data_IF_792777707892
#
_entry.id   IF_792777707892
#
_cell.length_a   1.000
_cell.length_b   1.000
_cell.length_c   1.000
_cell.angle_alpha   90.00
_cell.angle_beta   90.00
_cell.angle_gamma   90.00
#
_symmetry.space_group_name_H-M   'P 1'
#
loop_
_entity.id
_entity.type
_entity.pdbx_description
1 polymer ?
#
# COMPACT_ATOMS: atom_id res chain seq x y z
N UNK A 1 -19.41 -11.76 1.94
CA UNK A 1 -17.87 -12.23 2.02
C UNK A 1 -17.38 -12.02 3.21
N UNK A 2 -17.29 -10.76 3.56
CA UNK A 2 -16.15 -9.94 4.66
C UNK A 2 -16.97 -10.41 5.95
N UNK A 3 -18.14 -10.50 5.95
CA UNK A 3 -18.43 -11.30 7.28
C UNK A 3 -18.22 -12.71 7.83
N UNK A 4 -17.94 -13.40 6.73
CA UNK A 4 -16.94 -14.70 7.14
C UNK A 4 -15.93 -14.98 7.60
N UNK A 5 -15.12 -13.79 6.56
CA UNK A 5 -13.51 -14.02 6.53
C UNK A 5 -13.45 -13.52 7.54
N UNK A 6 -13.42 -12.46 8.14
CA UNK A 6 -13.12 -11.59 9.61
C UNK A 6 -13.98 -12.49 10.74
N UNK A 7 -14.30 -12.83 10.87
CA UNK A 7 -15.20 -14.32 11.63
C UNK A 7 -14.70 -15.47 12.22
N UNK A 8 -14.33 -16.17 11.12
CA UNK A 8 -13.40 -17.31 11.36
C UNK A 8 -12.21 -17.38 9.95
N UNK A 9 -11.18 -16.32 10.00
CA UNK A 9 -9.93 -15.55 9.29
C UNK A 9 -9.20 -17.37 9.60
N UNK A 10 -8.95 -18.42 9.83
CA UNK A 10 -7.82 -19.78 9.95
C UNK A 10 -8.31 -20.53 9.13
N UNK A 11 -9.79 -20.81 9.23
CA UNK A 11 -10.69 -21.57 8.53
C UNK A 11 -10.95 -21.06 6.97
N UNK A 12 -11.04 -19.73 7.21
CA UNK A 12 -10.97 -19.07 5.67
C UNK A 12 -9.23 -19.01 4.80
N UNK A 13 -8.06 -19.58 5.60
CA UNK A 13 -6.92 -19.29 4.95
C UNK A 13 -6.75 -21.00 5.08
N UNK A 14 -7.13 -21.47 5.71
CA UNK A 14 -7.26 -23.09 5.29
C UNK A 14 -7.64 -23.75 4.01
N UNK A 15 -9.13 -23.09 3.34
CA UNK A 15 -9.61 -23.10 2.53
C UNK A 15 -9.20 -22.43 1.81
N UNK A 16 -8.47 -21.57 1.32
CA UNK A 16 -7.20 -20.56 0.20
C UNK A 16 -6.10 -21.48 0.30
N UNK A 17 -5.53 -22.55 1.18
CA UNK A 17 -4.37 -22.97 0.88
C UNK A 17 -4.42 -24.04 0.43
N UNK A 18 -5.97 -24.84 0.88
CA UNK A 18 -6.39 -26.40 0.10
C UNK A 18 -6.74 -26.06 -1.58
N UNK A 19 -6.68 -25.00 -1.31
CA UNK A 19 -7.35 -24.43 -3.34
C UNK A 19 -6.36 -24.22 -4.42
N UNK A 20 -6.30 -24.81 -4.98
CA UNK A 20 -5.33 -24.70 -6.53
C UNK A 20 -4.89 -23.31 -6.63
N UNK A 21 -3.92 -22.23 -6.69
CA UNK A 21 -3.38 -21.07 -7.00
C UNK A 21 -4.02 -19.97 -6.09
N UNK A 22 -5.07 -20.79 -5.15
CA UNK A 22 -5.70 -19.85 -3.96
C UNK A 22 -5.14 -18.52 -3.79
N UNK A 23 -3.71 -18.21 -3.07
CA UNK A 23 -2.75 -17.54 -2.58
C UNK A 23 -2.74 -16.48 -4.15
N UNK A 24 -2.04 -16.97 -5.25
CA UNK A 24 -1.49 -16.14 -6.60
C UNK A 24 -3.00 -15.48 -6.91
N UNK A 25 -3.79 -16.34 -6.87
CA UNK A 25 -5.30 -15.76 -8.00
C UNK A 25 -5.50 -14.31 -6.48
N UNK A 26 -5.57 -14.49 -5.29
CA UNK A 26 -5.84 -13.37 -4.52
C UNK A 26 -4.97 -12.05 -4.58
N UNK A 27 -3.50 -12.49 -4.56
CA UNK A 27 -3.12 -11.58 -4.62
C UNK A 27 -2.60 -10.79 -6.32
N UNK A 28 -2.51 -11.54 -7.52
CA UNK A 28 -3.26 -10.85 -8.51
C UNK A 28 -4.28 -10.26 -8.94
N UNK A 29 -5.29 -10.57 -7.83
CA UNK A 29 -7.13 -9.21 -8.02
C UNK A 29 -6.46 -8.27 -7.29
N UNK A 30 -5.09 -7.92 -6.88
CA UNK A 30 -4.69 -6.60 -6.44
C UNK A 30 -3.97 -5.83 -7.73
N UNK A 31 -3.58 -6.67 -8.64
CA UNK A 31 -3.13 -6.10 -9.66
C UNK A 31 -3.50 -5.77 -10.80
N UNK A 32 -5.11 -6.41 -10.77
CA UNK A 32 -5.99 -6.43 -11.94
C UNK A 32 -6.70 -5.11 -12.32
N UNK A 33 -6.01 -4.31 -12.65
CA UNK A 33 -5.68 -3.02 -13.71
C UNK A 33 -6.25 -3.55 -15.04
N UNK A 34 -7.27 -4.42 -15.40
CA UNK A 34 -7.85 -4.09 -16.67
C UNK A 34 -8.00 -2.82 -17.17
N UNK A 35 -6.49 -2.75 -18.04
CA UNK A 35 -6.72 -1.01 -18.80
C UNK A 35 -8.37 -1.09 -19.57
N UNK A 36 -9.34 0.02 -18.90
CA UNK A 36 -10.48 -0.08 -20.09
C UNK A 36 -9.77 -0.07 -21.70
N UNK A 37 -10.41 -1.15 -22.29
CA UNK A 37 -9.62 -1.71 -23.48
C UNK A 37 -9.49 -0.01 -24.34
N UNK A 38 -8.24 0.12 -24.28
CA UNK A 38 -7.89 1.52 -25.15
C UNK A 38 -8.17 1.21 -26.88
N UNK A 39 -9.81 1.08 -26.70
CA UNK A 39 -10.14 0.96 -28.28
C UNK A 39 -9.99 2.11 -28.94
N UNK A 40 -9.15 2.44 -30.00
CA UNK A 40 -8.92 3.70 -30.71
C UNK A 40 -9.81 4.94 -30.48
N UNK A 41 -9.47 6.07 -29.81
CA UNK A 41 -10.61 6.79 -29.36
C UNK A 41 -9.74 7.74 -29.80
N UNK A 42 -8.20 8.03 -29.77
CA UNK A 42 -7.86 9.49 -30.57
C UNK A 42 -8.14 10.01 -31.91
N UNK A 43 -9.05 9.06 -32.96
CA UNK A 43 -9.23 9.70 -34.25
C UNK A 43 -10.32 9.49 -35.09
N UNK A 44 -11.37 9.45 -34.31
CA UNK A 44 -12.91 9.18 -34.66
C UNK A 44 -13.94 10.16 -33.86
N UNK A 45 -15.21 10.69 -34.29
CA UNK A 45 -16.00 11.98 -33.90
C UNK A 45 -16.50 11.41 -33.00
N UNK A 46 -17.54 12.44 -32.00
CA UNK A 46 -18.17 12.19 -30.89
C UNK A 46 -19.02 10.72 -30.50
N UNK A 47 -19.31 9.55 -30.14
CA UNK A 47 -19.25 8.72 -29.33
C UNK A 47 -21.21 8.74 -28.89
N UNK A 48 -22.02 8.31 -28.66
CA UNK A 48 -23.10 8.54 -28.42
C UNK A 48 -23.07 8.46 -26.79
N UNK A 49 -24.10 8.98 -26.06
CA UNK A 49 -24.09 9.33 -24.43
C UNK A 49 -24.45 7.53 -23.90
N UNK A 50 -24.70 6.55 -24.69
CA UNK A 50 -24.84 5.42 -24.40
C UNK A 50 -23.74 4.24 -24.23
N UNK A 51 -23.02 4.67 -24.52
CA UNK A 51 -21.47 4.25 -24.63
C UNK A 51 -20.38 5.08 -23.70
N UNK A 52 -20.78 5.64 -23.52
CA UNK A 52 -20.26 6.88 -22.19
C UNK A 52 -20.44 6.44 -20.47
N UNK A 53 -22.09 5.56 -20.63
CA UNK A 53 -22.72 5.29 -19.71
C UNK A 53 -21.56 3.67 -19.41
N UNK A 54 -21.28 2.91 -19.94
CA UNK A 54 -20.82 1.38 -20.16
C UNK A 54 -19.49 1.56 -20.22
N UNK A 55 -18.50 2.47 -20.40
CA UNK A 55 -17.09 2.89 -20.39
C UNK A 55 -17.04 3.32 -18.57
N UNK A 56 -17.69 4.01 -17.81
CA UNK A 56 -17.81 4.42 -16.46
C UNK A 56 -18.30 3.20 -16.03
N UNK A 57 -19.45 2.44 -16.17
CA UNK A 57 -20.07 1.12 -15.51
C UNK A 57 -18.82 0.15 -15.34
N UNK A 58 -18.00 -0.03 -16.52
CA UNK A 58 -16.74 -1.43 -16.92
C UNK A 58 -15.70 -0.49 -15.65
N UNK A 59 -15.18 0.73 -15.57
CA UNK A 59 -14.41 0.88 -14.49
C UNK A 59 -14.72 0.78 -13.37
N UNK A 60 -15.62 0.76 -12.71
CA UNK A 60 -16.13 0.89 -11.41
C UNK A 60 -16.18 -0.16 -10.95
N UNK A 61 -16.24 -1.51 -11.85
CA UNK A 61 -16.37 -3.03 -11.54
C UNK A 61 -14.84 -3.25 -11.42
N UNK A 62 -13.89 -2.67 -11.87
CA UNK A 62 -12.72 -3.51 -11.94
C UNK A 62 -11.94 -2.70 -10.78
N UNK A 63 -12.53 -1.33 -10.46
CA UNK A 63 -12.01 -1.03 -9.05
C UNK A 63 -12.59 -1.86 -7.72
N UNK A 64 -13.95 -2.33 -7.74
CA UNK A 64 -14.45 -2.96 -6.91
C UNK A 64 -13.59 -4.41 -6.59
N UNK A 65 -13.12 -5.43 -7.77
CA UNK A 65 -13.00 -6.47 -7.39
C UNK A 65 -11.23 -6.37 -6.76
N UNK A 66 -10.53 -5.30 -7.38
CA UNK A 66 -8.71 -5.20 -6.44
C UNK A 66 -9.54 -4.35 -5.22
N UNK A 67 -10.52 -3.60 -4.82
CA UNK A 67 -10.77 -2.84 -2.69
C UNK A 67 -11.25 -4.64 -2.38
N UNK A 68 -12.31 -5.40 -2.95
CA UNK A 68 -12.88 -6.41 -2.24
C UNK A 68 -11.05 -7.26 -2.11
N UNK A 69 -10.74 -7.94 -2.97
CA UNK A 69 -9.49 -8.45 -3.06
C UNK A 69 -8.40 -8.07 -1.62
N UNK A 70 -8.17 -6.69 -1.48
CA UNK A 70 -7.04 -5.53 -0.59
C UNK A 70 -7.89 -5.96 0.46
N UNK A 71 -9.18 -5.66 1.10
CA UNK A 71 -10.04 -5.84 2.27
C UNK A 71 -10.06 -7.35 2.60
N UNK A 72 -9.90 -8.19 1.86
CA UNK A 72 -10.07 -9.21 1.90
C UNK A 72 -8.28 -9.63 2.85
N UNK A 73 -7.29 -9.51 1.74
CA UNK A 73 -5.87 -9.28 2.23
C UNK A 73 -6.07 -9.37 3.75
N UNK A 74 -6.04 -7.90 4.00
CA UNK A 74 -6.01 -7.18 5.28
C UNK A 74 -6.65 -7.87 6.47
N UNK A 75 -7.70 -9.00 6.15
CA UNK A 75 -8.74 -9.28 7.11
C UNK A 75 -7.79 -10.94 7.60
N UNK A 76 -7.05 -11.59 6.44
CA UNK A 76 -6.89 -12.84 6.57
C UNK A 76 -5.04 -12.47 7.02
N UNK A 77 -4.70 -11.54 6.63
CA UNK A 77 -2.68 -11.97 7.16
C UNK A 77 -2.36 -11.25 8.32
N UNK A 78 -3.40 -11.18 9.32
CA UNK A 78 -2.64 -10.82 10.85
C UNK A 78 -2.98 -12.46 11.46
N UNK A 79 -3.81 -13.25 11.11
CA UNK A 79 -4.11 -14.56 11.42
C UNK A 79 -2.71 -15.57 11.37
N UNK A 80 -1.92 -15.62 10.39
CA UNK A 80 -0.64 -16.64 10.19
C UNK A 80 0.66 -15.85 9.63
N UNK A 81 1.78 -16.35 10.62
CA UNK A 81 2.63 -15.69 9.95
C UNK A 81 2.83 -16.24 8.47
N UNK A 82 2.84 -17.47 8.53
CA UNK A 82 2.68 -18.46 7.16
C UNK A 82 2.21 -17.44 5.91
N UNK A 83 0.80 -17.78 6.03
CA UNK A 83 0.23 -16.93 5.28
C UNK A 83 0.37 -15.50 4.51
N UNK A 84 1.35 -14.63 5.39
CA UNK A 84 2.17 -13.55 5.54
C UNK A 84 3.08 -13.56 4.24
N UNK A 85 3.68 -15.00 4.78
CA UNK A 85 5.27 -15.02 3.85
C UNK A 85 4.81 -15.34 2.29
N UNK A 86 3.54 -16.63 2.42
CA UNK A 86 3.47 -17.23 0.75
C UNK A 86 2.66 -16.05 0.34
N UNK A 87 1.76 -15.04 1.10
CA UNK A 87 1.36 -13.86 0.25
C UNK A 87 2.38 -12.51 -0.40
N UNK A 88 3.71 -12.66 0.48
CA UNK A 88 4.67 -12.05 0.28
C UNK A 88 5.76 -12.79 -0.95
N UNK A 89 5.80 -13.62 -0.76
CA UNK A 89 6.30 -14.59 -2.10
C UNK A 89 5.59 -14.44 -3.48
N UNK A 90 4.22 -13.52 -3.22
CA UNK A 90 3.33 -14.12 -4.65
C UNK A 90 3.16 -12.32 -5.43
N UNK A 91 4.52 -11.98 -4.96
CA UNK A 91 4.92 -10.11 -5.63
C UNK A 91 4.05 -9.01 -5.12
N UNK A 92 3.32 -9.56 -3.17
CA UNK A 92 2.16 -8.81 -2.63
C UNK A 92 2.88 -6.93 -2.95
N UNK A 93 4.19 -7.09 -2.34
CA UNK A 93 5.04 -5.43 -1.72
C UNK A 93 4.54 -4.65 -3.43
N UNK A 94 5.01 -5.22 -4.06
CA UNK A 94 5.47 -4.34 -5.86
C UNK A 94 3.99 -4.02 -6.05
N UNK A 95 3.15 -4.92 -5.99
CA UNK A 95 1.83 -4.83 -6.37
C UNK A 95 1.01 -3.21 -5.46
N UNK A 96 1.43 -3.75 -4.11
CA UNK A 96 0.62 -2.57 -3.04
C UNK A 96 0.81 -1.14 -3.21
N UNK A 97 2.83 -1.47 -3.80
CA UNK A 97 3.52 0.18 -3.86
C UNK A 97 3.01 0.63 -5.18
N UNK A 98 2.63 -0.17 -5.88
CA UNK A 98 1.62 0.60 -7.58
C UNK A 98 0.42 0.73 -7.09
N UNK A 99 0.04 0.04 -6.31
CA UNK A 99 -1.61 0.70 -5.79
C UNK A 99 -1.69 1.85 -5.04
N UNK A 100 -0.57 2.11 -4.07
CA UNK A 100 -0.24 3.64 -3.72
C UNK A 100 -0.03 4.12 -4.55
N UNK A 101 0.77 4.56 -5.72
CA UNK A 101 1.22 5.22 -6.62
C UNK A 101 0.00 5.29 -7.62
N UNK A 102 -0.81 4.67 -8.15
CA UNK A 102 -1.94 4.61 -8.44
C UNK A 102 -2.84 5.29 -8.40
N UNK A 103 -3.31 5.49 -6.36
CA UNK A 103 -4.21 5.90 -5.78
C UNK A 103 -4.07 7.71 -5.50
N UNK A 104 -2.76 7.90 -6.09
CA UNK A 104 -2.25 9.32 -5.85
C UNK A 104 -1.57 9.59 -4.89
N UNK A 105 -0.80 8.45 -4.28
CA UNK A 105 0.92 8.26 -3.33
C UNK A 105 0.52 8.82 -2.03
N UNK A 106 1.31 8.98 -1.19
CA UNK A 106 0.50 9.98 -0.08
C UNK A 106 0.18 11.21 0.56
N UNK A 107 0.20 12.33 -0.97
CA UNK A 107 -0.61 13.22 -0.67
C UNK A 107 -1.54 14.19 -1.64
N UNK A 108 -2.15 12.90 -2.58
CA UNK A 108 -3.64 12.89 -2.51
C UNK A 108 -4.11 12.15 -2.81
N UNK A 109 -3.57 10.80 -2.09
CA UNK A 109 -4.09 9.40 -1.71
C UNK A 109 -5.27 9.23 -1.81
N UNK A 110 -6.38 8.51 -2.36
CA UNK A 110 -7.76 7.61 -1.73
C UNK A 110 -7.27 7.21 -0.18
N UNK A 111 -8.93 7.02 0.46
CA UNK A 111 -8.30 6.00 1.47
C UNK A 111 -7.83 4.39 1.17
N UNK A 112 -8.11 3.82 -0.14
CA UNK A 112 -7.44 2.99 -0.76
C UNK A 112 -5.52 2.96 -0.42
N UNK A 113 -5.02 3.83 -0.49
CA UNK A 113 -3.71 4.37 0.54
C UNK A 113 -3.45 3.61 1.70
N UNK A 114 -4.68 3.78 2.19
CA UNK A 114 -4.67 3.66 4.16
C UNK A 114 -4.67 1.85 3.96
N UNK A 115 -5.49 1.50 3.63
CA UNK A 115 -5.91 0.05 3.17
C UNK A 115 -4.61 -0.84 2.70
N UNK A 116 -3.82 0.33 1.68
CA UNK A 116 -2.63 -0.34 1.30
C UNK A 116 -1.48 -0.61 2.48
N UNK A 117 -1.53 0.97 2.81
CA UNK A 117 -0.16 0.79 4.50
C UNK A 117 -0.78 -0.36 5.09
N UNK A 118 -2.16 -0.05 5.74
CA UNK A 118 -2.80 -1.35 6.64
C UNK A 118 -2.01 -3.22 6.36
N UNK A 119 -2.12 -3.26 5.07
CA UNK A 119 -1.77 -4.76 4.41
C UNK A 119 -0.05 -4.80 4.49
N UNK A 120 0.22 -3.98 3.69
CA UNK A 120 1.95 -3.94 4.86
C UNK A 120 2.13 -3.50 5.79
N UNK A 121 1.50 -3.24 7.03
CA UNK A 121 1.71 -3.17 7.88
C UNK A 121 1.78 -4.98 8.57
N UNK A 122 0.58 -5.45 8.02
CA UNK A 122 -0.06 -6.71 8.22
C UNK A 122 1.26 -7.89 7.74
N UNK A 123 1.70 -7.21 6.89
CA UNK A 123 2.93 -8.49 5.83
C UNK A 123 4.13 -8.05 6.77
N UNK A 124 4.29 -6.95 7.35
CA UNK A 124 5.87 -6.72 8.28
C UNK A 124 5.84 -7.10 9.69
N UNK A 125 4.41 -6.70 10.22
CA UNK A 125 4.42 -6.78 11.63
C UNK A 125 4.64 -8.33 12.38
N UNK A 126 6.25 -8.30 13.34
CA UNK A 126 6.57 -9.77 13.68
C UNK A 126 7.04 -10.71 13.11
N UNK A 127 7.01 -10.24 11.46
CA UNK A 127 7.64 -11.28 10.54
C UNK A 127 8.88 -10.76 9.97
N UNK A 128 9.82 -11.79 10.68
CA UNK A 128 11.70 -11.33 10.08
C UNK A 128 11.77 -11.60 8.34
N UNK A 129 11.14 -13.10 8.39
CA UNK A 129 11.10 -13.35 6.90
C UNK A 129 10.95 -12.14 6.00
N UNK A 130 9.39 -11.61 6.07
CA UNK A 130 9.37 -10.48 5.12
C UNK A 130 10.14 -9.42 5.34
N UNK A 131 10.21 -8.96 6.59
CA UNK A 131 11.34 -8.09 6.73
C UNK A 131 12.66 -8.12 5.65
N UNK A 132 13.27 -9.12 5.80
CA UNK A 132 14.38 -9.54 5.14
C UNK A 132 14.30 -9.49 3.90
N UNK A 133 12.78 -10.05 3.33
CA UNK A 133 12.77 -10.08 1.73
C UNK A 133 12.43 -8.52 1.01
N UNK A 134 11.90 -7.82 2.42
CA UNK A 134 11.50 -6.19 1.72
C UNK A 134 12.72 -5.37 1.48
N UNK A 135 13.46 -5.70 2.04
CA UNK A 135 14.74 -5.24 2.31
C UNK A 135 15.84 -5.67 1.04
N UNK A 136 15.76 -7.23 0.43
CA UNK A 136 16.18 -7.64 -0.66
C UNK A 136 15.43 -7.25 -1.87
N UNK A 137 14.29 -6.89 -1.85
CA UNK A 137 13.71 -6.74 -3.26
C UNK A 137 13.68 -5.00 -3.45
N UNK A 138 14.43 -4.22 -2.98
CA UNK A 138 14.64 -3.01 -2.99
C UNK A 138 13.32 -1.66 -2.58
N UNK A 139 12.44 -2.85 -2.06
CA UNK A 139 11.39 -1.80 -1.59
C UNK A 139 11.33 -0.73 -0.64
N UNK A 140 12.87 -0.56 0.55
CA UNK A 140 13.11 0.29 1.21
C UNK A 140 13.14 1.22 0.36
N UNK A 141 13.61 1.32 -0.72
CA UNK A 141 13.83 2.22 -1.87
C UNK A 141 12.99 3.09 -2.45
N UNK A 142 11.94 2.05 -2.47
CA UNK A 142 9.93 2.79 -3.01
C UNK A 142 9.75 3.25 -1.61
N UNK A 143 10.01 3.12 -0.72
CA UNK A 143 9.26 3.60 0.73
C UNK A 143 10.24 4.71 1.40
N UNK A 144 11.81 4.80 1.18
CA UNK A 144 12.01 6.46 0.51
C UNK A 144 11.89 7.32 -0.72
N UNK A 145 11.72 6.84 -1.68
CA UNK A 145 10.75 7.77 -2.82
C UNK A 145 9.42 8.17 -2.37
N UNK A 146 8.34 7.53 -1.83
CA UNK A 146 6.79 7.76 -1.19
C UNK A 146 7.46 9.03 -0.18
N UNK A 147 8.48 8.86 1.00
CA UNK A 147 9.03 10.03 1.43
C UNK A 147 9.25 11.62 1.11
N UNK A 148 10.31 11.10 0.25
CA UNK A 148 10.64 12.18 -0.95
C UNK A 148 9.90 12.94 -1.36
N UNK A 149 8.91 12.23 -2.19
CA UNK A 149 7.94 12.65 -2.99
C UNK A 149 6.99 14.04 -2.17
N UNK A 150 5.92 13.44 -0.97
CA UNK A 150 5.70 14.07 -0.35
C UNK A 150 6.39 15.03 0.81
N UNK A 151 7.52 14.95 0.40
CA UNK A 151 8.38 16.14 0.93
C UNK A 151 8.68 17.46 -0.11
N UNK A 152 8.25 17.12 -0.87
CA UNK A 152 8.83 17.90 -2.32
C UNK A 152 7.29 18.46 -3.02
N UNK A 153 6.52 18.08 -2.96
CA UNK A 153 4.85 18.64 -3.06
C UNK A 153 4.68 19.65 -2.08
N UNK A 154 5.37 20.99 -2.96
CA UNK A 154 5.33 22.72 -2.61
C UNK A 154 5.33 23.07 -3.70
N UNK A 155 4.62 22.81 -4.94
CA UNK A 155 4.25 23.95 -6.25
C UNK A 155 2.92 23.72 -6.64
N UNK A 156 1.97 24.13 -5.74
CA UNK A 156 0.80 24.45 -6.05
C UNK A 156 0.22 25.87 -5.36
N UNK A 157 0.04 26.81 -6.41
CA UNK A 157 -0.65 27.97 -6.05
C UNK A 157 -1.94 28.23 -5.20
N UNK A 158 -2.74 27.19 -5.42
CA UNK A 158 -3.82 26.83 -4.88
C UNK A 158 -3.87 26.30 -3.38
N UNK A 159 -4.87 27.07 -2.32
CA UNK A 159 -4.75 26.11 -1.01
C UNK A 159 -5.33 24.99 -1.20
N UNK A 160 -4.34 24.40 -0.82
CA UNK A 160 -4.80 22.74 -0.21
C UNK A 160 -6.26 22.84 0.77
N UNK A 161 -7.45 22.01 0.09
CA UNK A 161 -8.36 21.86 1.30
C UNK A 161 -7.83 20.96 2.94
N UNK A 162 -8.28 21.61 3.87
CA UNK A 162 -7.94 20.92 5.15
C UNK A 162 -8.32 19.57 5.38
N UNK A 163 -9.18 18.87 4.76
CA UNK A 163 -9.23 17.28 4.33
C UNK A 163 -8.45 17.01 3.84
N UNK A 164 -7.78 17.27 2.59
CA UNK A 164 -6.94 16.95 2.26
C UNK A 164 -5.50 16.73 3.13
N UNK A 165 -5.26 17.78 3.46
CA UNK A 165 -3.99 17.63 4.55
C UNK A 165 -4.16 16.95 5.65
N UNK A 166 -5.29 16.36 5.95
CA UNK A 166 -5.53 15.37 7.15
C UNK A 166 -5.54 13.90 6.81
N UNK A 167 -5.42 13.97 5.23
CA UNK A 167 -5.75 12.43 4.81
C UNK A 167 -4.12 12.23 4.52
N UNK A 168 -3.26 13.20 3.50
CA UNK A 168 -2.06 13.55 3.49
C UNK A 168 -1.39 13.30 4.99
N UNK A 169 -2.07 12.91 6.03
CA UNK A 169 -1.19 13.33 6.80
C UNK A 169 -1.61 12.07 7.49
N UNK A 170 -2.21 11.78 7.50
CA UNK A 170 -2.72 10.12 8.43
C UNK A 170 -1.73 9.14 6.51
N UNK A 171 -2.03 9.55 5.61
CA UNK A 171 -0.80 8.68 5.17
C UNK A 171 0.67 8.37 5.49
N UNK A 172 1.37 9.77 5.71
CA UNK A 172 2.30 9.63 5.88
C UNK A 172 2.79 9.44 7.50
N UNK A 173 1.60 9.53 8.25
CA UNK A 173 2.09 8.24 9.62
C UNK A 173 1.54 7.32 9.49
N UNK A 174 1.33 6.46 8.90
CA UNK A 174 1.23 4.83 8.11
C UNK A 174 2.10 4.60 7.68
N UNK A 175 2.73 5.32 7.02
CA UNK A 175 4.11 5.09 6.28
C UNK A 175 5.40 5.01 6.99
N UNK A 176 5.07 6.18 8.27
CA UNK A 176 6.00 6.00 9.23
C UNK A 176 5.98 5.05 10.30
N UNK A 177 5.19 4.63 10.63
CA UNK A 177 4.58 2.88 11.80
C UNK A 177 5.05 1.96 10.98
N UNK A 178 4.91 1.33 9.31
CA UNK A 178 5.81 0.89 8.45
C UNK A 178 7.02 1.04 8.58
N UNK A 179 7.74 2.14 8.59
CA UNK A 179 9.50 1.92 9.21
C UNK A 179 9.75 1.62 10.56
N UNK A 180 9.02 2.23 11.29
CA UNK A 180 8.99 1.76 12.76
C UNK A 180 9.17 0.21 13.15
N UNK A 181 8.04 -0.81 12.79
CA UNK A 181 8.63 -1.94 12.34
C UNK A 181 9.27 -3.21 12.06
N UNK A 182 10.50 -2.04 11.50
CA UNK A 182 11.55 -2.56 11.11
C UNK A 182 12.53 -2.40 12.48
N UNK A 183 12.65 -0.73 13.42
CA UNK A 183 13.49 -0.84 14.09
C UNK A 183 13.47 -1.24 15.73
N UNK A 184 12.82 -2.21 16.10
CA UNK A 184 12.44 -2.88 17.33
C UNK A 184 13.82 -2.82 18.04
N UNK A 185 13.80 -1.98 19.35
CA UNK A 185 14.99 -2.39 20.13
C UNK A 185 15.68 -3.54 20.72
N UNK A 186 16.74 -3.67 20.19
CA UNK A 186 17.25 -5.58 20.56
C UNK A 186 17.20 -6.26 19.54
N UNK A 187 16.27 -6.32 18.53
CA UNK A 187 15.97 -7.06 17.51
C UNK A 187 17.04 -7.43 16.46
N UNK A 188 17.27 -8.71 15.79
CA UNK A 188 18.10 -9.37 15.50
C UNK A 188 18.82 -8.62 14.44
N UNK A 189 17.59 -8.29 13.58
CA UNK A 189 17.58 -7.86 12.26
C UNK A 189 17.46 -5.91 12.20
N UNK A 190 17.90 -5.93 13.24
CA UNK A 190 18.04 -4.24 13.44
C UNK A 190 18.87 -3.16 13.00
N UNK A 191 19.80 -3.62 13.27
CA UNK A 191 21.17 -3.48 12.46
C UNK A 191 21.33 -3.33 11.47
N UNK A 192 21.13 -4.27 10.55
CA UNK A 192 20.53 -4.23 8.95
C UNK A 192 19.81 -3.69 8.01
N UNK A 193 18.70 -3.56 9.19
CA UNK A 193 17.67 -2.80 8.92
C UNK A 193 18.10 -1.58 8.63
N UNK A 194 18.20 -0.82 9.81
CA UNK A 194 19.12 0.42 10.42
C UNK A 194 19.96 1.19 8.82
N UNK A 195 20.96 0.43 8.72
CA UNK A 195 21.84 0.18 7.51
C UNK A 195 21.07 -0.02 6.14
N UNK A 196 20.38 -0.50 5.94
CA UNK A 196 19.44 -0.46 4.89
C UNK A 196 18.50 0.67 4.74
N UNK A 197 17.98 1.70 5.50
CA UNK A 197 17.45 2.99 5.74
C UNK A 197 18.21 4.12 5.29
N UNK A 198 19.10 3.88 6.14
CA UNK A 198 20.55 4.85 6.08
C UNK A 198 21.34 5.04 4.06
N UNK A 199 21.16 3.24 3.99
CA UNK A 199 21.84 3.90 2.53
C UNK A 199 20.33 4.27 1.71
N UNK A 200 19.34 4.48 1.55
CA UNK A 200 18.34 4.26 0.89
C UNK A 200 17.86 5.97 1.46
N UNK A 201 18.22 6.44 1.94
CA UNK A 201 18.16 7.73 2.33
C UNK A 201 16.50 7.79 3.12
N UNK A 202 16.35 6.74 4.31
CA UNK A 202 14.74 6.94 4.41
C UNK A 202 15.10 7.55 5.90
N UNK A 203 16.54 7.87 6.51
CA UNK A 203 16.79 8.62 7.88
C UNK A 203 16.56 10.17 7.50
N UNK A 204 16.66 10.70 5.99
CA UNK A 204 17.30 11.81 5.49
C UNK A 204 15.71 12.79 4.94
N UNK A 205 14.88 11.42 4.59
CA UNK A 205 13.48 12.36 4.25
C UNK A 205 12.38 12.03 5.60
N UNK A 206 12.71 11.19 6.91
CA UNK A 206 12.16 11.10 8.22
C UNK A 206 12.50 12.58 8.88
N UNK A 207 13.83 13.01 8.42
CA UNK A 207 14.35 13.90 9.25
C UNK A 207 13.52 15.29 9.18
N UNK A 208 13.69 15.57 7.22
CA UNK A 208 12.69 16.62 6.69
C UNK A 208 11.40 16.80 6.88
N UNK A 209 10.81 15.31 7.38
CA UNK A 209 9.48 15.78 7.42
C UNK A 209 9.36 16.37 9.03
N UNK A 210 9.89 15.62 9.87
CA UNK A 210 9.92 15.90 11.50
C UNK A 210 10.59 17.46 11.82
N UNK A 211 11.29 18.12 10.88
CA UNK A 211 11.63 19.17 11.25
C UNK A 211 11.14 20.40 10.26
N UNK A 212 10.72 19.79 9.13
CA UNK A 212 9.59 20.33 8.15
C UNK A 212 8.67 21.51 8.63
N UNK A 213 7.75 21.54 9.91
CA UNK A 213 7.04 22.49 10.04
C UNK A 213 5.38 22.12 9.17
N UNK A 214 5.32 21.11 8.02
CA UNK A 214 4.81 21.30 7.24
C UNK A 214 3.50 19.71 7.27
N UNK A 215 3.60 19.36 8.50
CA UNK A 215 2.81 18.01 8.75
C UNK A 215 2.36 18.41 10.16
N UNK A 216 0.99 17.68 10.29
CA UNK A 216 0.76 17.53 11.83
C UNK A 216 1.22 16.14 12.08
N UNK A 217 2.10 15.64 11.80
CA UNK A 217 2.38 14.16 12.26
C UNK A 217 3.44 14.47 13.69
N UNK A 218 3.01 13.62 14.42
CA UNK A 218 4.42 13.35 15.62
C UNK A 218 5.11 12.15 14.83
N UNK A 219 6.16 12.72 14.72
CA UNK A 219 7.26 12.00 14.10
C UNK A 219 8.27 11.38 15.16
N UNK A 220 8.08 11.86 16.37
CA UNK A 220 9.19 11.76 17.68
C UNK A 220 8.52 10.15 18.56
N UNK A 221 8.88 9.56 18.70
CA UNK A 221 8.49 8.17 19.82
C UNK A 221 8.15 8.46 21.13
N UNK A 222 7.05 8.39 21.40
CA UNK A 222 6.51 8.70 22.87
C UNK A 222 7.78 7.91 23.54
N UNK A 223 8.10 9.00 24.65
CA UNK A 223 9.58 8.32 25.45
C UNK A 223 8.62 7.40 26.30
#
# INVERSE_FOLDING_TARGET
MFQISSARPERTQECILTAPLGIPRLVSALGDAREPVRNGMLSSPPSPPSARKRGVQLLLITTVHRIEALILLIALTPASEEFQKLVAFENAFDLIFSLIEAEGALTHGSEVVEDCLSLLANLLRLNISNQSYFRETGCVKRLAKLLADVNQDQDSEEPTPQWALAHRDKNLWGLLVIVQLFLIKGGVNTPANQTAFWNNGVMEQVLNTAFGQRFNVNVTSKV
#
